data_IF_375372947272
#
_entry.id   IF_375372947272
#
_cell.length_a   1.000
_cell.length_b   1.000
_cell.length_c   1.000
_cell.angle_alpha   90.00
_cell.angle_beta   90.00
_cell.angle_gamma   90.00
#
_symmetry.space_group_name_H-M   'P 1'
#
loop_
_entity.id
_entity.type
_entity.pdbx_description
1 polymer ?
#
# COMPACT_ATOMS: atom_id res chain seq x y z
N UNK A 1 -15.90 10.94 -9.51
CA UNK A 1 -14.63 10.31 -8.53
C UNK A 1 -13.70 10.20 -9.63
N UNK A 2 -13.13 11.56 -10.08
CA UNK A 2 -11.81 11.71 -10.46
C UNK A 2 -10.64 10.44 -9.64
N UNK A 3 -9.64 10.03 -10.47
CA UNK A 3 -9.21 8.82 -9.88
C UNK A 3 -8.07 9.55 -8.87
N UNK A 4 -8.04 9.34 -7.26
CA UNK A 4 -6.75 9.97 -7.13
C UNK A 4 -5.29 9.44 -7.10
N UNK A 5 -5.43 7.84 -8.27
CA UNK A 5 -4.19 7.45 -8.51
C UNK A 5 -3.79 8.28 -9.62
N UNK A 6 -4.50 9.34 -10.41
CA UNK A 6 -3.87 9.90 -11.46
C UNK A 6 -2.70 10.83 -10.69
N UNK A 7 -3.16 11.64 -9.90
CA UNK A 7 -2.82 12.60 -8.55
C UNK A 7 -1.38 11.77 -8.82
N UNK A 8 -1.26 10.75 -7.73
CA UNK A 8 -0.04 10.60 -7.23
C UNK A 8 1.29 9.70 -8.43
N UNK A 9 0.67 9.63 -9.85
CA UNK A 9 2.02 9.30 -10.11
C UNK A 9 2.35 9.72 -11.38
N UNK A 10 1.01 11.78 -11.43
CA UNK A 10 1.36 12.98 -11.97
C UNK A 10 2.27 13.78 -11.08
N UNK A 11 1.88 13.71 -9.87
CA UNK A 11 2.57 14.03 -8.86
C UNK A 11 4.17 13.96 -9.02
N UNK A 12 4.53 12.55 -8.84
CA UNK A 12 5.80 12.36 -9.53
C UNK A 12 6.75 12.22 -10.86
N UNK A 13 5.86 12.37 -11.84
CA UNK A 13 6.28 12.90 -12.88
C UNK A 13 6.38 14.30 -13.07
N UNK A 14 5.77 15.21 -12.35
CA UNK A 14 5.75 16.82 -11.96
C UNK A 14 7.13 16.83 -11.33
N UNK A 15 7.25 16.57 -10.27
CA UNK A 15 8.82 16.46 -9.39
C UNK A 15 9.54 16.09 -10.21
N UNK A 16 10.00 14.77 -11.20
CA UNK A 16 10.74 14.61 -11.83
C UNK A 16 11.04 15.67 -13.05
N UNK A 17 9.77 16.50 -13.49
CA UNK A 17 10.04 17.58 -15.02
C UNK A 17 10.49 18.97 -14.26
N UNK A 18 9.99 19.37 -12.85
CA UNK A 18 10.65 20.80 -12.07
C UNK A 18 11.99 20.32 -11.67
N UNK A 19 12.32 19.28 -10.81
CA UNK A 19 13.56 19.24 -10.18
C UNK A 19 14.82 18.54 -10.87
N UNK A 20 14.84 18.87 -12.21
CA UNK A 20 15.70 17.95 -13.43
C UNK A 20 17.53 17.50 -12.98
N UNK A 21 17.71 18.43 -11.69
CA UNK A 21 18.93 18.44 -11.09
C UNK A 21 19.36 17.69 -10.13
N UNK A 22 18.40 16.65 -9.35
CA UNK A 22 18.19 15.94 -8.88
C UNK A 22 18.25 14.31 -9.09
N UNK A 23 18.64 13.15 -8.74
CA UNK A 23 18.33 12.14 -9.22
C UNK A 23 17.15 11.71 -9.79
N UNK A 24 16.96 11.11 -10.44
CA UNK A 24 15.75 10.64 -10.83
C UNK A 24 15.34 9.92 -10.11
N UNK A 25 13.99 9.90 -9.81
CA UNK A 25 12.64 9.21 -9.26
C UNK A 25 12.62 7.81 -9.95
N UNK A 26 12.46 7.85 -11.39
CA UNK A 26 12.25 7.07 -12.34
C UNK A 26 13.35 6.39 -13.33
N UNK A 27 13.48 5.44 -13.55
CA UNK A 27 14.78 5.09 -14.70
C UNK A 27 14.52 5.77 -16.30
N UNK A 28 15.67 6.18 -16.31
CA UNK A 28 15.70 7.26 -17.71
C UNK A 28 14.96 5.58 -19.23
N UNK A 29 15.22 4.66 -18.69
CA UNK A 29 14.99 3.67 -19.98
C UNK A 29 13.36 3.85 -20.08
N UNK A 30 12.57 3.89 -21.32
CA UNK A 30 11.19 3.62 -21.38
C UNK A 30 10.66 2.50 -21.14
N UNK A 31 11.51 1.07 -21.10
CA UNK A 31 10.70 -0.28 -20.85
C UNK A 31 10.88 -0.25 -19.30
N UNK A 32 11.69 0.01 -18.30
CA UNK A 32 12.13 0.02 -17.08
C UNK A 32 10.96 0.63 -16.19
N UNK A 33 10.56 2.49 -16.99
CA UNK A 33 9.42 2.66 -16.69
C UNK A 33 8.35 2.51 -16.72
N UNK A 34 7.83 1.54 -17.46
CA UNK A 34 6.61 0.97 -18.31
C UNK A 34 6.68 0.11 -16.81
N UNK A 35 7.31 -1.32 -17.06
CA UNK A 35 7.59 -2.36 -15.75
C UNK A 35 7.40 -1.40 -14.32
N UNK A 36 8.14 -0.27 -14.29
CA UNK A 36 7.84 0.41 -12.28
C UNK A 36 5.90 0.91 -12.42
N UNK A 37 5.58 1.34 -13.80
CA UNK A 37 3.97 1.89 -14.05
C UNK A 37 3.37 0.41 -13.70
N UNK A 38 3.53 -0.06 -14.48
CA UNK A 38 2.35 -1.47 -14.32
C UNK A 38 2.52 -2.22 -12.70
N UNK A 39 3.54 -2.05 -12.26
CA UNK A 39 3.36 -2.86 -10.74
C UNK A 39 3.05 -2.10 -9.40
N UNK A 40 3.27 -0.93 -9.86
CA UNK A 40 2.58 0.52 -9.35
C UNK A 40 1.37 0.34 -9.01
N UNK A 41 0.60 0.55 -10.67
CA UNK A 41 -0.81 0.24 -10.83
C UNK A 41 -1.52 -0.80 -10.26
N UNK A 42 -0.36 -2.15 -10.78
CA UNK A 42 -0.85 -3.52 -10.31
C UNK A 42 -1.43 -3.53 -8.50
N UNK A 43 -0.08 -3.08 -7.66
CA UNK A 43 -0.33 -3.06 -6.22
C UNK A 43 -1.60 -2.01 -5.89
N UNK A 44 -1.81 -0.73 -6.57
CA UNK A 44 -2.47 0.26 -6.02
C UNK A 44 -3.48 -0.33 -6.49
N UNK A 45 -4.69 -0.81 -7.62
CA UNK A 45 -5.96 -1.46 -7.47
C UNK A 45 -6.00 -2.88 -6.95
N UNK A 46 -5.15 -3.66 -6.99
CA UNK A 46 -5.39 -4.72 -5.88
C UNK A 46 -5.32 -4.89 -4.67
N UNK A 47 -4.29 -4.21 -4.04
CA UNK A 47 -4.88 -4.08 -2.24
C UNK A 47 -5.49 -2.95 -2.49
N UNK A 48 -6.01 -2.15 -2.95
CA UNK A 48 -6.90 -1.13 -2.43
C UNK A 48 -8.10 -2.26 -2.48
N UNK A 49 -8.20 -2.47 -3.86
CA UNK A 49 -9.75 -3.08 -4.17
C UNK A 49 -9.92 -4.16 -2.77
N UNK A 50 -9.15 -5.14 -2.77
CA UNK A 50 -9.15 -6.43 -1.91
C UNK A 50 -9.67 -5.69 -0.13
N UNK A 51 -8.55 -4.67 -0.13
CA UNK A 51 -8.53 -3.82 0.97
C UNK A 51 -9.86 -3.22 1.55
N UNK A 52 -10.53 -2.36 0.73
CA UNK A 52 -12.11 -1.88 0.77
C UNK A 52 -12.92 -3.23 0.26
N UNK A 53 -12.48 -4.28 0.01
CA UNK A 53 -14.10 -5.51 0.30
C UNK A 53 -13.91 -6.33 1.83
N UNK A 54 -12.58 -6.12 2.39
CA UNK A 54 -12.19 -6.47 3.84
C UNK A 54 -12.95 -5.81 4.72
N UNK A 55 -13.52 -4.48 4.62
CA UNK A 55 -13.91 -3.44 5.56
C UNK A 55 -15.34 -3.29 5.15
N UNK A 56 -15.77 -3.59 3.69
CA UNK A 56 -16.76 -3.46 3.08
C UNK A 56 -17.82 -4.33 2.74
N UNK A 57 -17.63 -5.59 3.15
CA UNK A 57 -18.09 -6.75 2.43
C UNK A 57 -18.20 -7.48 4.34
N UNK A 58 -19.11 -8.74 4.40
CA UNK A 58 -19.38 -10.03 5.01
C UNK A 58 -19.21 -11.41 4.64
N UNK A 59 -19.39 -11.78 5.37
CA UNK A 59 -20.26 -13.22 5.06
C UNK A 59 -19.25 -14.09 4.26
N UNK A 60 -18.76 -15.30 3.04
CA UNK A 60 -17.99 -15.51 2.43
C UNK A 60 -17.49 -14.74 1.58
N UNK A 61 -17.91 -13.31 1.09
CA UNK A 61 -17.27 -12.60 0.35
C UNK A 61 -16.21 -11.50 0.81
N UNK A 62 -16.24 -11.75 2.09
CA UNK A 62 -15.24 -10.86 2.74
C UNK A 62 -14.11 -11.95 3.40
N UNK A 63 -14.20 -13.19 3.55
CA UNK A 63 -13.45 -14.36 3.77
C UNK A 63 -12.80 -14.58 2.34
N UNK A 64 -13.12 -14.39 1.27
CA UNK A 64 -12.71 -14.69 -0.18
C UNK A 64 -11.74 -13.48 -0.36
N UNK A 65 -11.78 -11.98 0.24
CA UNK A 65 -11.29 -11.10 -0.20
C UNK A 65 -10.26 -10.78 1.01
N UNK A 66 -10.44 -11.78 2.09
CA UNK A 66 -8.99 -11.92 2.89
C UNK A 66 -7.65 -12.80 2.43
N UNK A 67 -8.35 -14.34 2.02
CA UNK A 67 -7.27 -15.19 0.74
C UNK A 67 -6.86 -14.64 0.15
N UNK A 68 -7.56 -13.64 -0.95
CA UNK A 68 -6.86 -12.84 -2.08
C UNK A 68 -5.93 -12.14 -1.93
N UNK A 69 -6.67 -11.29 -0.65
CA UNK A 69 -5.66 -9.82 -0.16
C UNK A 69 -4.32 -10.89 0.59
N UNK A 70 -4.21 -12.14 1.26
CA UNK A 70 -2.59 -12.52 1.51
C UNK A 70 -2.26 -13.29 0.29
N UNK A 71 -2.65 -13.86 -0.46
CA UNK A 71 -1.95 -14.44 -1.81
C UNK A 71 -1.76 -12.89 -3.13
N UNK A 72 -2.13 -12.26 -2.76
CA UNK A 72 -1.79 -10.80 -3.24
C UNK A 72 -0.26 -10.39 -2.67
N UNK A 73 -0.23 -10.19 -1.44
CA UNK A 73 0.83 -9.96 -0.68
C UNK A 73 2.14 -10.61 -0.80
N UNK A 74 1.76 -12.15 -0.60
CA UNK A 74 2.70 -13.23 -0.63
C UNK A 74 3.53 -13.21 -1.94
N UNK A 75 2.91 -12.80 -3.35
CA UNK A 75 3.98 -12.30 -4.02
C UNK A 75 4.85 -11.60 -4.28
N UNK A 76 4.31 -10.72 -3.38
CA UNK A 76 5.46 -9.33 -3.12
C UNK A 76 6.40 -9.38 -1.88
N UNK A 77 6.01 -10.10 -0.82
CA UNK A 77 6.45 -10.26 0.39
C UNK A 77 8.20 -11.66 -0.30
N UNK A 78 7.85 -12.21 -1.53
CA UNK A 78 8.78 -13.13 -2.03
C UNK A 78 9.88 -12.27 -2.11
N UNK A 79 9.79 -10.96 -3.10
CA UNK A 79 10.24 -10.45 -3.51
C UNK A 79 11.16 -9.60 -2.36
N UNK A 80 10.43 -9.14 -1.28
CA UNK A 80 11.03 -8.76 -0.01
C UNK A 80 12.14 -9.66 0.53
N UNK A 81 11.63 -10.83 0.97
CA UNK A 81 12.16 -11.61 1.42
C UNK A 81 13.64 -12.51 0.70
N UNK A 82 13.23 -12.35 -0.64
CA UNK A 82 14.09 -12.66 -1.88
C UNK A 82 15.82 -11.88 -1.42
N UNK A 83 15.20 -10.29 -1.61
CA UNK A 83 16.12 -8.78 -1.97
C UNK A 83 16.70 -8.67 -0.48
N UNK A 84 15.45 -8.36 0.31
CA UNK A 84 15.73 -7.99 2.03
C UNK A 84 16.54 -8.58 3.11
N UNK A 85 16.24 -9.67 2.38
CA UNK A 85 17.70 -11.14 3.66
C UNK A 85 16.55 -11.10 4.86
N UNK A 86 15.07 -10.99 4.73
CA UNK A 86 14.66 -10.98 6.10
C UNK A 86 13.30 -12.62 5.90
N UNK A 87 13.19 -13.59 6.64
CA UNK A 87 12.00 -14.19 6.48
C UNK A 87 10.86 -14.00 7.54
N UNK A 88 9.93 -13.54 6.59
CA UNK A 88 8.28 -13.27 7.24
C UNK A 88 7.52 -14.24 7.88
N UNK A 89 8.11 -15.26 7.82
CA UNK A 89 7.50 -16.26 9.24
C UNK A 89 8.22 -16.45 9.96
N UNK A 90 9.43 -16.19 10.45
CA UNK A 90 10.53 -16.58 11.57
C UNK A 90 10.43 -14.89 12.17
N UNK A 91 9.98 -14.00 11.43
CA UNK A 91 9.90 -12.32 11.94
C UNK A 91 8.22 -11.76 12.40
N UNK A 92 7.46 -12.47 11.85
CA UNK A 92 6.09 -12.04 12.13
C UNK A 92 5.53 -11.28 13.34
N UNK A 93 6.26 -11.66 14.54
CA UNK A 93 6.12 -11.27 15.41
C UNK A 93 7.26 -10.03 15.66
N UNK A 94 7.99 -9.59 15.08
CA UNK A 94 9.46 -9.11 15.20
C UNK A 94 9.33 -8.06 14.09
N UNK A 95 8.13 -8.46 13.13
CA UNK A 95 7.66 -7.54 12.20
C UNK A 95 7.14 -5.75 12.54
N UNK A 96 5.89 -6.90 12.84
CA UNK A 96 4.73 -6.25 14.05
C UNK A 96 5.67 -5.42 15.34
N UNK A 97 6.65 -5.71 15.88
CA UNK A 97 7.59 -4.84 16.59
C UNK A 97 8.34 -4.43 15.94
N UNK A 98 9.18 -4.29 14.61
CA UNK A 98 9.89 -3.02 14.12
C UNK A 98 8.70 -2.28 13.43
N UNK A 99 7.49 -2.65 12.89
CA UNK A 99 6.54 -1.95 12.42
C UNK A 99 6.27 -0.37 13.60
N UNK A 100 5.93 -1.36 14.94
CA UNK A 100 5.75 -0.29 15.70
C UNK A 100 6.92 0.44 16.14
N UNK A 101 7.92 0.00 15.87
CA UNK A 101 9.31 1.14 16.34
C UNK A 101 9.60 2.17 15.55
N UNK A 102 9.14 1.49 14.43
CA UNK A 102 9.06 2.75 13.05
C UNK A 102 8.16 3.85 13.25
N UNK A 103 6.96 3.48 14.07
CA UNK A 103 6.05 4.45 14.15
C UNK A 103 6.60 5.44 15.22
N UNK A 104 7.50 4.99 16.25
CA UNK A 104 8.28 5.65 17.52
C UNK A 104 8.97 7.35 16.68
N UNK A 105 9.64 6.73 15.18
CA UNK A 105 10.60 7.97 14.90
C UNK A 105 9.65 8.66 14.35
N UNK A 106 9.73 10.30 14.95
CA UNK A 106 9.10 11.58 14.53
C UNK A 106 8.83 11.82 12.54
N UNK A 107 10.20 11.61 12.10
CA UNK A 107 10.18 11.65 10.29
C UNK A 107 8.92 10.35 10.31
N UNK A 108 8.49 9.35 10.12
CA UNK A 108 7.32 8.50 10.03
C UNK A 108 5.57 8.87 10.56
N UNK A 109 5.93 9.09 12.25
CA UNK A 109 4.50 9.68 12.48
C UNK A 109 4.18 10.77 12.06
N UNK A 110 4.98 12.03 11.45
CA UNK A 110 4.41 13.06 10.78
C UNK A 110 4.04 12.89 9.26
N UNK A 111 4.40 11.83 8.97
CA UNK A 111 4.04 11.46 7.60
C UNK A 111 2.42 10.65 7.52
N UNK A 112 2.07 9.74 8.35
CA UNK A 112 1.88 8.66 8.41
C UNK A 112 -0.12 9.20 9.42
N UNK A 113 -1.17 8.84 8.62
CA UNK A 113 -1.99 9.04 9.63
C UNK A 113 -1.80 8.27 11.29
N UNK A 114 -2.82 8.51 12.19
CA UNK A 114 -3.00 7.71 13.20
C UNK A 114 -3.51 6.19 13.25
N UNK A 115 -3.38 5.43 13.97
CA UNK A 115 -4.04 4.27 13.65
C UNK A 115 -5.55 4.28 13.83
N UNK A 116 -5.91 4.59 14.91
CA UNK A 116 -6.99 4.71 15.70
C UNK A 116 -8.35 5.66 14.78
N UNK A 117 -7.33 6.83 13.96
CA UNK A 117 -8.17 7.43 12.83
C UNK A 117 -8.58 7.02 12.10
N UNK A 118 -7.87 5.77 11.49
CA UNK A 118 -8.33 5.08 10.55
C UNK A 118 -9.20 4.12 10.77
N UNK A 119 -8.94 3.18 11.74
CA UNK A 119 -9.98 2.70 12.12
C UNK A 119 -11.68 3.44 11.98
N UNK A 120 -11.71 4.75 13.07
CA UNK A 120 -12.67 5.43 13.24
C UNK A 120 -13.37 5.89 11.23
N UNK A 121 -12.45 6.34 10.58
CA UNK A 121 -12.77 6.67 9.61
C UNK A 121 -13.23 5.40 8.62
N UNK A 122 -13.07 3.94 9.30
CA UNK A 122 -13.04 2.84 8.59
C UNK A 122 -14.88 2.81 9.65
N UNK A 123 -14.83 2.85 10.91
CA UNK A 123 -16.69 2.45 11.15
C UNK A 123 -17.28 3.73 10.37
N UNK A 124 -17.01 4.86 10.47
CA UNK A 124 -18.28 5.80 9.93
C UNK A 124 -18.13 5.26 8.34
N UNK A 125 -17.49 4.63 7.88
CA UNK A 125 -17.92 4.46 6.32
C UNK A 125 -18.55 2.89 6.64
N UNK A 126 -18.50 2.06 7.27
CA UNK A 126 -19.32 0.80 7.41
C UNK A 126 -20.79 1.20 7.97
N UNK A 127 -21.37 2.39 9.07
CA UNK A 127 -22.23 2.88 9.28
C UNK A 127 -23.04 3.07 7.89
N UNK A 128 -22.28 4.21 6.97
CA UNK A 128 -22.53 4.85 6.42
C UNK A 128 -22.82 3.84 4.32
N UNK A 129 -22.71 3.15 4.73
CA UNK A 129 -23.06 1.95 3.85
C UNK A 129 -23.77 0.71 4.51
N UNK A 130 -24.35 0.76 5.49
CA UNK A 130 -25.15 0.26 5.90
C UNK A 130 -25.00 -1.37 6.22
N UNK A 131 -23.50 -1.61 6.18
CA UNK A 131 -22.57 -2.39 6.36
C UNK A 131 -22.86 -3.09 8.03
N UNK A 132 -23.23 -2.32 8.97
CA UNK A 132 -22.57 -2.77 10.67
C UNK A 132 -24.33 -3.19 10.71
#
# INVERSE_FOLDING_TARGET
MENQYVSLLLELEYIEEVWKDKIPLLHSDPCERAQARFWADYINKKLFDLGKKIWSTKGEEQEAAKNDFIECLKVWLYAYETYGNFNIEAECPKFVAWAKRCMQRDSVAKSLPDQHKVCEFVSVARQKFGIE
#
